data_IF_352720175528
#
_entry.id   IF_352720175528
#
_cell.length_a   1.000
_cell.length_b   1.000
_cell.length_c   1.000
_cell.angle_alpha   90.00
_cell.angle_beta   90.00
_cell.angle_gamma   90.00
#
_symmetry.space_group_name_H-M   'P 1'
#
loop_
_entity.id
_entity.type
_entity.pdbx_description
1 polymer ?
#
# COMPACT_ATOMS: atom_id res chain seq x y z
N UNK A 1 -15.82 22.11 -60.99
CA UNK A 1 -16.18 20.26 -60.72
C UNK A 1 -15.41 20.21 -59.33
N UNK A 2 -15.86 20.53 -58.11
CA UNK A 2 -14.79 20.70 -56.66
C UNK A 2 -14.65 19.15 -56.60
N UNK A 3 -13.85 18.37 -56.77
CA UNK A 3 -13.95 16.85 -56.22
C UNK A 3 -14.09 16.82 -54.79
N UNK A 4 -14.92 15.55 -54.45
CA UNK A 4 -15.37 15.07 -53.18
C UNK A 4 -13.92 15.54 -52.04
N UNK A 5 -13.92 16.21 -50.90
CA UNK A 5 -12.91 16.19 -49.75
C UNK A 5 -13.01 15.25 -49.11
N UNK A 6 -12.48 14.09 -49.33
CA UNK A 6 -12.41 13.05 -48.05
C UNK A 6 -11.68 13.53 -47.30
N UNK A 7 -12.26 13.81 -46.00
CA UNK A 7 -12.17 14.24 -44.69
C UNK A 7 -10.70 13.60 -44.33
N UNK A 8 -9.49 14.34 -43.57
CA UNK A 8 -8.27 13.56 -43.01
C UNK A 8 -8.47 13.32 -42.05
N UNK A 9 -8.82 11.61 -42.00
CA UNK A 9 -8.80 10.97 -40.53
C UNK A 9 -7.16 10.20 -40.13
N UNK A 10 -6.61 11.34 -39.86
CA UNK A 10 -5.62 10.25 -38.85
C UNK A 10 -5.84 10.02 -37.71
N UNK A 11 -5.66 8.69 -37.49
CA UNK A 11 -6.30 7.95 -36.16
C UNK A 11 -4.91 8.28 -35.37
N UNK A 12 -5.49 8.65 -34.09
CA UNK A 12 -5.16 9.01 -32.97
C UNK A 12 -4.88 7.10 -32.10
N UNK A 13 -3.94 6.78 -32.97
CA UNK A 13 -3.66 4.99 -32.24
C UNK A 13 -2.75 5.53 -31.17
N UNK A 14 -3.46 5.42 -29.90
CA UNK A 14 -2.24 5.24 -28.24
C UNK A 14 -2.99 4.03 -27.99
N UNK A 15 -1.36 2.92 -28.15
CA UNK A 15 -1.41 1.94 -27.52
C UNK A 15 -0.56 1.70 -25.80
N UNK A 16 -0.53 1.78 -25.60
CA UNK A 16 0.07 1.76 -24.07
C UNK A 16 1.24 0.16 -24.17
N UNK A 17 2.24 -0.18 -23.92
CA UNK A 17 3.17 -1.07 -23.71
C UNK A 17 2.28 -2.66 -23.11
N UNK A 18 1.39 -2.15 -22.20
CA UNK A 18 0.23 -3.35 -21.92
C UNK A 18 -0.85 -3.63 -22.42
N UNK A 19 -1.34 -3.09 -22.85
CA UNK A 19 -2.14 -2.81 -24.20
C UNK A 19 -1.44 -3.33 -25.38
N UNK A 20 -0.34 -3.44 -25.65
CA UNK A 20 0.74 -4.11 -26.99
C UNK A 20 0.39 -5.67 -26.74
N UNK A 21 1.22 -6.52 -25.51
CA UNK A 21 1.00 -7.65 -25.28
C UNK A 21 -0.05 -8.55 -25.58
N UNK A 22 -1.08 -8.60 -25.10
CA UNK A 22 -2.32 -8.81 -25.31
C UNK A 22 -2.65 -8.73 -27.09
N UNK A 23 -2.75 -7.62 -27.62
CA UNK A 23 -2.80 -7.62 -29.41
C UNK A 23 -1.81 -8.54 -30.02
N UNK A 24 -0.51 -8.35 -29.21
CA UNK A 24 0.25 -9.09 -30.08
C UNK A 24 0.07 -11.08 -29.71
N UNK A 25 -0.12 -10.89 -28.73
CA UNK A 25 -0.97 -12.73 -28.39
C UNK A 25 -1.86 -12.78 -29.03
N UNK A 26 -2.92 -11.98 -29.49
CA UNK A 26 -4.07 -11.66 -30.19
C UNK A 26 -4.07 -12.22 -31.69
N UNK A 27 -2.84 -11.53 -32.14
CA UNK A 27 -2.11 -11.39 -33.82
C UNK A 27 -1.66 -13.03 -33.60
N UNK A 28 -0.87 -13.61 -32.93
CA UNK A 28 -0.50 -15.21 -33.18
C UNK A 28 -1.58 -15.86 -33.21
N UNK A 29 -2.66 -16.26 -32.35
CA UNK A 29 -3.81 -16.85 -32.37
C UNK A 29 -4.79 -16.89 -33.56
N UNK A 30 -4.38 -15.20 -34.24
CA UNK A 30 -5.13 -15.46 -35.54
C UNK A 30 -4.03 -15.65 -36.62
N UNK A 31 -2.82 -15.76 -36.92
CA UNK A 31 -1.91 -17.03 -37.97
C UNK A 31 -2.00 -18.00 -37.56
N UNK A 32 -2.23 -18.43 -36.53
CA UNK A 32 -2.13 -19.69 -35.77
C UNK A 32 -4.04 -20.63 -36.19
N UNK A 33 -5.13 -19.46 -36.15
CA UNK A 33 -6.57 -20.20 -37.16
C UNK A 33 -6.30 -20.32 -38.91
N UNK A 34 -5.52 -18.94 -38.84
CA UNK A 34 -5.14 -19.00 -40.11
C UNK A 34 -4.57 -20.67 -40.71
N UNK A 35 -3.50 -20.79 -40.02
CA UNK A 35 -2.79 -22.45 -40.47
C UNK A 35 -3.53 -23.39 -40.50
N UNK A 36 -4.10 -23.39 -39.26
CA UNK A 36 -5.78 -24.57 -39.10
C UNK A 36 -6.50 -24.45 -40.45
N UNK A 37 -6.87 -23.74 -40.58
CA UNK A 37 -8.24 -23.67 -42.22
C UNK A 37 -7.10 -23.68 -43.27
N UNK A 38 -5.67 -23.66 -43.65
CA UNK A 38 -4.94 -24.28 -44.77
C UNK A 38 -4.71 -25.66 -44.49
N UNK A 39 -4.32 -26.19 -43.51
CA UNK A 39 -4.14 -27.59 -43.18
C UNK A 39 -5.22 -28.13 -43.28
N UNK A 40 -6.69 -27.73 -43.24
CA UNK A 40 -8.02 -28.49 -43.39
C UNK A 40 -8.15 -28.81 -45.43
N UNK A 41 -8.19 -27.45 -45.48
CA UNK A 41 -8.42 -27.80 -46.70
C UNK A 41 -7.21 -28.55 -47.58
N UNK A 42 -6.06 -28.71 -47.36
CA UNK A 42 -4.46 -29.65 -47.84
C UNK A 42 -5.39 -30.94 -47.41
N UNK A 43 -6.04 -31.13 -46.31
CA UNK A 43 -6.74 -32.82 -46.14
C UNK A 43 -7.86 -32.73 -47.17
N UNK A 44 -8.92 -31.77 -47.22
CA UNK A 44 -9.83 -31.75 -48.04
C UNK A 44 -9.27 -31.97 -49.85
N UNK A 45 -8.60 -31.61 -50.13
CA UNK A 45 -7.96 -31.66 -51.45
C UNK A 45 -7.11 -33.30 -51.23
N UNK A 46 -6.58 -33.82 -50.79
CA UNK A 46 -6.53 -35.47 -50.71
C UNK A 46 -7.56 -36.01 -50.99
N UNK A 47 -8.79 -35.80 -49.75
CA UNK A 47 -10.00 -36.69 -49.94
C UNK A 47 -10.79 -36.39 -51.30
N UNK A 48 -10.43 -35.64 -51.63
CA UNK A 48 -10.95 -35.04 -53.36
C UNK A 48 -9.95 -35.81 -54.07
N UNK A 49 -9.01 -36.02 -54.15
CA UNK A 49 -8.42 -36.62 -54.96
C UNK A 49 -8.72 -38.33 -55.02
N UNK A 50 -8.71 -39.01 -53.46
CA UNK A 50 -9.13 -40.00 -53.29
C UNK A 50 -10.43 -40.48 -53.65
N UNK A 51 -11.55 -39.20 -53.56
CA UNK A 51 -12.98 -39.49 -53.76
C UNK A 51 -13.64 -39.84 -52.84
N UNK A 52 -13.01 -39.70 -51.70
CA UNK A 52 -13.63 -39.69 -50.30
C UNK A 52 -14.44 -38.27 -50.04
N UNK A 53 -14.43 -37.50 -50.43
CA UNK A 53 -14.61 -36.02 -50.25
C UNK A 53 -16.14 -36.02 -50.26
N UNK A 54 -17.29 -36.74 -49.53
CA UNK A 54 -18.41 -36.31 -49.51
C UNK A 54 -18.77 -35.06 -48.90
N UNK A 55 -19.24 -34.17 -49.58
CA UNK A 55 -20.17 -32.84 -49.22
C UNK A 55 -21.51 -32.21 -49.94
N UNK A 56 -21.77 -33.05 -51.02
CA UNK A 56 -23.18 -32.77 -51.88
C UNK A 56 -24.16 -33.61 -52.42
N UNK A 57 -23.94 -34.85 -52.21
CA UNK A 57 -24.16 -36.01 -53.28
C UNK A 57 -24.45 -35.69 -54.73
N UNK A 58 -22.84 -35.05 -55.05
CA UNK A 58 -22.43 -35.10 -56.84
C UNK A 58 -21.05 -35.26 -56.42
N UNK A 59 -20.61 -36.95 -56.68
CA UNK A 59 -19.57 -37.21 -56.78
C UNK A 59 -18.59 -36.73 -57.91
N UNK A 60 -17.96 -35.84 -57.34
CA UNK A 60 -16.80 -34.98 -58.29
C UNK A 60 -15.68 -35.96 -58.31
N UNK A 61 -16.11 -37.23 -58.83
CA UNK A 61 -14.95 -38.50 -59.26
C UNK A 61 -14.25 -38.08 -60.50
N UNK A 62 -12.89 -37.90 -60.65
CA UNK A 62 -11.95 -37.21 -61.70
C UNK A 62 -12.27 -38.64 -62.91
N UNK A 63 -12.59 -38.08 -63.89
CA UNK A 63 -13.17 -39.28 -65.02
C UNK A 63 -12.00 -40.53 -64.77
N UNK A 64 -10.66 -40.18 -64.62
CA UNK A 64 -9.62 -40.86 -64.23
C UNK A 64 -8.63 -40.63 -63.64
N UNK A 65 -8.18 -40.61 -62.24
CA UNK A 65 -7.22 -40.54 -61.71
C UNK A 65 -5.77 -41.50 -62.10
N UNK A 66 -4.81 -40.84 -62.58
CA UNK A 66 -3.35 -41.48 -62.66
C UNK A 66 -2.48 -41.49 -61.61
N UNK A 67 -2.07 -42.61 -61.30
CA UNK A 67 -0.64 -42.35 -60.08
C UNK A 67 0.38 -41.26 -60.12
N UNK A 68 0.20 -40.66 -61.59
CA UNK A 68 0.90 -38.99 -61.37
C UNK A 68 0.77 -38.49 -60.90
N UNK A 69 -0.51 -38.05 -60.99
CA UNK A 69 -1.46 -36.77 -60.73
C UNK A 69 -1.56 -36.94 -59.32
N UNK A 70 -1.47 -38.28 -58.42
CA UNK A 70 -1.54 -38.39 -56.66
C UNK A 70 0.04 -38.14 -56.56
N UNK A 71 0.66 -38.32 -57.19
CA UNK A 71 2.06 -37.84 -56.62
C UNK A 71 2.14 -36.55 -56.75
N UNK A 72 1.89 -35.89 -57.74
CA UNK A 72 1.80 -34.18 -58.15
C UNK A 72 1.27 -33.53 -56.66
N UNK A 73 -0.24 -34.39 -56.65
CA UNK A 73 -0.63 -33.53 -55.30
C UNK A 73 -0.34 -33.83 -53.95
N UNK A 74 0.22 -35.26 -54.17
CA UNK A 74 1.00 -34.96 -52.35
C UNK A 74 2.37 -34.49 -52.50
N UNK A 75 3.47 -34.33 -53.66
CA UNK A 75 4.11 -33.38 -53.15
C UNK A 75 3.61 -32.07 -52.92
N UNK A 76 2.53 -31.48 -53.53
CA UNK A 76 2.19 -30.21 -53.33
C UNK A 76 1.92 -29.77 -51.80
N UNK A 77 0.60 -31.05 -51.17
CA UNK A 77 0.56 -30.66 -49.86
C UNK A 77 1.75 -31.02 -48.98
N UNK A 78 2.65 -32.16 -49.43
CA UNK A 78 4.07 -31.85 -48.61
C UNK A 78 5.07 -30.89 -48.55
N UNK A 79 4.33 -30.35 -49.58
CA UNK A 79 5.39 -28.73 -50.05
C UNK A 79 4.48 -27.49 -48.95
N UNK A 80 2.96 -27.51 -48.84
CA UNK A 80 2.39 -27.01 -47.63
C UNK A 80 2.45 -26.63 -46.72
N UNK A 81 2.66 -28.46 -45.85
CA UNK A 81 2.56 -28.49 -44.90
C UNK A 81 4.04 -28.50 -44.05
N UNK A 82 5.29 -28.50 -44.72
CA UNK A 82 6.68 -28.27 -44.75
C UNK A 82 6.70 -26.46 -44.44
N UNK A 83 5.82 -25.70 -45.10
CA UNK A 83 5.71 -24.71 -44.82
C UNK A 83 4.93 -23.98 -43.77
N UNK A 84 3.89 -25.20 -43.75
CA UNK A 84 2.88 -24.59 -42.36
C UNK A 84 3.97 -24.67 -41.00
N UNK A 85 5.03 -26.33 -41.22
CA UNK A 85 5.43 -26.28 -39.97
C UNK A 85 6.86 -25.24 -39.92
N UNK A 86 7.09 -24.71 -41.20
CA UNK A 86 8.18 -23.57 -40.95
C UNK A 86 7.69 -22.45 -39.58
N UNK A 87 6.21 -21.93 -40.17
CA UNK A 87 5.30 -20.92 -39.89
C UNK A 87 4.93 -21.24 -38.46
N UNK A 88 4.46 -22.41 -38.07
CA UNK A 88 4.69 -23.23 -36.72
C UNK A 88 6.16 -22.71 -35.63
N UNK A 89 7.13 -23.00 -36.35
CA UNK A 89 8.50 -23.09 -35.38
C UNK A 89 8.10 -21.11 -35.51
N UNK A 90 8.21 -20.17 -36.39
CA UNK A 90 8.38 -18.99 -36.37
C UNK A 90 7.18 -18.28 -35.30
N UNK A 91 5.85 -18.93 -35.16
CA UNK A 91 5.18 -18.40 -34.27
C UNK A 91 5.63 -19.07 -33.08
N UNK A 92 5.67 -19.85 -32.39
CA UNK A 92 6.86 -20.27 -30.93
C UNK A 92 8.07 -19.14 -31.05
N UNK A 93 8.44 -19.07 -31.60
CA UNK A 93 9.57 -17.64 -31.19
C UNK A 93 8.91 -16.50 -31.03
N UNK A 94 7.86 -16.16 -31.92
CA UNK A 94 6.79 -14.42 -31.34
C UNK A 94 6.19 -15.01 -30.07
N UNK A 95 5.67 -15.96 -30.31
CA UNK A 95 4.95 -16.53 -28.44
C UNK A 95 6.06 -16.05 -27.39
N UNK A 96 7.14 -16.85 -27.44
CA UNK A 96 8.13 -16.32 -25.90
C UNK A 96 8.74 -15.41 -26.21
N UNK A 97 9.14 -14.77 -27.12
CA UNK A 97 9.40 -13.45 -27.32
C UNK A 97 8.20 -12.67 -26.70
N UNK A 98 7.41 -12.37 -26.92
CA UNK A 98 6.54 -11.63 -26.19
C UNK A 98 5.63 -11.61 -24.89
N UNK A 99 6.09 -13.41 -24.55
CA UNK A 99 5.92 -13.45 -22.94
C UNK A 99 7.48 -13.28 -22.07
N UNK A 100 8.50 -13.09 -22.51
CA UNK A 100 9.38 -12.47 -22.06
C UNK A 100 9.39 -11.17 -21.90
N UNK A 101 8.00 -9.86 -22.41
CA UNK A 101 8.04 -8.64 -22.45
C UNK A 101 6.80 -8.56 -21.12
N UNK A 102 6.25 -9.56 -20.49
CA UNK A 102 5.51 -9.14 -19.68
C UNK A 102 6.20 -9.01 -18.18
N UNK A 103 7.40 -9.77 -17.85
CA UNK A 103 7.71 -9.51 -16.79
C UNK A 103 8.79 -7.55 -16.58
N UNK A 104 8.58 -7.23 -17.98
CA UNK A 104 9.10 -5.91 -17.64
C UNK A 104 8.34 -4.91 -18.08
N UNK A 105 6.96 -5.07 -18.05
CA UNK A 105 5.52 -4.41 -17.78
C UNK A 105 5.92 -3.28 -17.20
N UNK A 106 5.88 -1.82 -17.22
CA UNK A 106 5.99 -0.36 -16.09
C UNK A 106 4.69 -1.24 -15.74
N UNK A 107 4.34 -1.18 -13.99
CA UNK A 107 3.35 -0.93 -13.22
C UNK A 107 2.14 -0.10 -13.66
N UNK A 108 1.09 -0.72 -14.05
CA UNK A 108 -0.27 -0.16 -14.19
C UNK A 108 -1.03 0.93 -13.31
N UNK A 109 -1.12 1.93 -12.89
CA UNK A 109 -2.15 2.29 -11.56
C UNK A 109 -3.70 1.39 -11.87
N UNK A 110 -3.88 0.47 -10.84
CA UNK A 110 -5.55 -0.17 -10.67
C UNK A 110 -6.76 0.78 -9.94
N UNK A 111 -5.96 1.27 -8.66
CA UNK A 111 -6.89 2.23 -7.94
C UNK A 111 -6.06 3.26 -7.08
N UNK A 112 -6.65 4.15 -6.13
CA UNK A 112 -6.16 4.87 -5.37
C UNK A 112 -7.29 5.09 -4.21
N UNK A 113 -6.93 5.11 -3.02
CA UNK A 113 -7.85 5.29 -1.94
C UNK A 113 -6.94 5.71 -0.76
N UNK A 114 -7.72 6.83 -0.25
CA UNK A 114 -7.20 7.83 1.06
C UNK A 114 -8.30 7.64 2.05
N UNK A 115 -7.49 7.50 3.47
CA UNK A 115 -8.19 7.11 4.83
C UNK A 115 -7.70 8.50 4.92
N UNK A 116 -8.82 9.41 5.54
CA UNK A 116 -8.70 10.26 6.91
C UNK A 116 -8.95 9.74 8.06
N UNK A 117 -8.88 10.29 9.57
CA UNK A 117 -8.87 9.35 10.76
C UNK A 117 -10.40 9.39 10.85
N UNK A 118 -11.00 8.38 11.15
CA UNK A 118 -12.44 7.70 11.52
C UNK A 118 -12.64 7.69 13.14
N UNK A 119 -11.68 7.05 13.65
CA UNK A 119 -11.52 6.60 15.11
C UNK A 119 -11.54 5.16 15.31
N UNK A 120 -11.90 4.57 14.70
CA UNK A 120 -11.91 3.01 14.38
C UNK A 120 -10.50 2.14 13.30
N UNK A 121 -10.24 1.15 13.39
CA UNK A 121 -9.72 0.20 12.69
C UNK A 121 -10.73 -0.13 11.21
N UNK A 122 -9.69 0.58 10.00
CA UNK A 122 -10.85 -0.39 8.86
C UNK A 122 -10.59 -0.94 8.00
N UNK A 123 -10.86 -2.12 7.18
CA UNK A 123 -10.20 -2.80 6.38
C UNK A 123 -10.54 -2.51 4.79
N UNK A 124 -9.72 -3.02 4.37
CA UNK A 124 -10.10 -3.23 2.98
C UNK A 124 -9.72 -4.49 1.92
N UNK A 125 -9.89 -5.05 0.80
CA UNK A 125 -9.63 -6.00 -0.02
C UNK A 125 -8.65 -5.28 -1.03
N UNK A 126 -7.85 -6.38 -1.29
CA UNK A 126 -6.79 -5.72 -2.21
C UNK A 126 -7.81 -6.01 -3.47
N UNK A 127 -7.87 -5.49 -4.53
CA UNK A 127 -8.29 -5.15 -6.13
C UNK A 127 -7.93 -6.17 -6.77
N UNK A 128 -8.66 -7.00 -7.60
CA UNK A 128 -8.46 -7.93 -8.61
C UNK A 128 -7.33 -7.20 -9.29
N UNK A 129 -6.55 -8.35 -9.84
CA UNK A 129 -5.05 -7.70 -10.80
C UNK A 129 -4.28 -7.01 -10.03
N UNK A 130 -4.09 -6.73 -8.94
CA UNK A 130 -2.91 -5.76 -8.18
C UNK A 130 -2.28 -6.89 -7.65
N UNK A 131 -0.95 -6.75 -7.91
CA UNK A 131 0.12 -6.85 -7.65
C UNK A 131 1.44 -6.19 -6.69
N UNK A 132 1.37 -5.12 -6.58
CA UNK A 132 1.96 -4.14 -6.15
C UNK A 132 0.87 -2.84 -4.98
N UNK A 133 1.37 -2.97 -3.95
CA UNK A 133 0.56 -1.58 -3.35
C UNK A 133 1.90 -0.26 -2.59
N UNK A 134 1.48 0.69 -3.34
CA UNK A 134 2.45 2.08 -2.72
C UNK A 134 1.60 2.31 -1.20
N UNK A 135 2.18 2.19 -0.33
CA UNK A 135 1.33 2.78 0.89
C UNK A 135 2.17 3.68 1.51
N UNK A 136 1.45 5.03 1.58
CA UNK A 136 2.42 6.29 1.97
C UNK A 136 1.19 6.26 3.85
N UNK A 137 1.81 6.40 5.25
CA UNK A 137 1.01 6.80 5.98
C UNK A 137 1.83 8.32 6.76
N UNK A 138 1.24 8.86 7.25
CA UNK A 138 1.13 10.04 7.89
C UNK A 138 0.83 9.83 9.80
N UNK A 139 1.58 9.87 10.68
CA UNK A 139 1.18 10.18 12.37
C UNK A 139 0.42 11.43 12.07
N UNK A 140 -0.26 11.24 13.65
CA UNK A 140 -0.68 12.66 13.68
C UNK A 140 0.58 13.62 14.38
N UNK A 141 -0.35 14.96 14.59
CA UNK A 141 0.59 15.48 15.88
C UNK A 141 0.13 15.70 17.12
N UNK A 142 0.70 15.65 17.80
CA UNK A 142 0.28 15.97 19.49
C UNK A 142 -0.68 17.06 19.97
N UNK A 143 -1.48 17.15 20.40
CA UNK A 143 -1.88 18.18 21.11
C UNK A 143 -1.41 19.62 21.69
N UNK A 144 -1.35 20.85 20.76
CA UNK A 144 -1.03 21.91 21.05
C UNK A 144 -0.62 22.33 22.72
N UNK A 145 -0.21 23.43 22.71
CA UNK A 145 0.07 24.52 24.27
C UNK A 145 0.98 25.34 24.14
N UNK A 146 1.33 25.81 25.11
CA UNK A 146 1.69 27.04 25.24
C UNK A 146 3.03 27.36 24.29
N UNK A 147 4.01 25.73 24.20
CA UNK A 147 4.76 25.51 23.68
C UNK A 147 4.22 24.85 22.34
N UNK A 148 5.17 24.74 21.07
CA UNK A 148 5.07 24.03 20.11
C UNK A 148 4.97 22.38 20.78
N UNK A 149 4.07 21.67 19.35
CA UNK A 149 3.64 20.70 19.75
C UNK A 149 4.31 19.65 18.84
N UNK A 150 4.69 18.66 18.99
CA UNK A 150 5.56 17.20 17.81
C UNK A 150 4.77 17.20 16.84
N UNK A 151 5.01 17.27 15.38
CA UNK A 151 4.66 16.89 14.76
C UNK A 151 4.28 15.31 14.21
N UNK A 152 3.78 14.29 13.39
CA UNK A 152 4.07 13.25 12.90
C UNK A 152 4.57 12.82 11.96
N UNK A 153 4.95 11.31 11.81
CA UNK A 153 6.14 11.21 10.58
C UNK A 153 5.10 10.99 9.14
N UNK A 154 5.64 11.17 8.31
CA UNK A 154 5.22 10.45 6.78
C UNK A 154 6.10 9.51 6.57
N UNK A 155 5.87 8.24 6.47
CA UNK A 155 6.29 6.70 6.11
C UNK A 155 5.93 6.17 4.70
N UNK A 156 6.24 6.11 3.78
CA UNK A 156 6.15 5.38 2.36
C UNK A 156 7.20 4.15 1.78
N UNK A 157 5.93 3.54 1.59
CA UNK A 157 7.25 2.31 0.99
C UNK A 157 6.27 1.62 0.04
N UNK A 158 6.51 0.41 -1.01
CA UNK A 158 5.79 -0.21 -1.74
C UNK A 158 5.93 -2.03 -1.49
N UNK A 159 4.95 -2.61 -1.69
CA UNK A 159 4.60 -4.12 -1.21
C UNK A 159 4.42 -4.76 -1.85
N UNK A 160 4.46 -6.14 -2.22
CA UNK A 160 3.99 -6.86 -3.11
C UNK A 160 2.33 -7.61 -2.28
N UNK A 161 1.57 -7.48 -3.37
CA UNK A 161 0.10 -7.83 -2.87
C UNK A 161 -0.48 -8.68 -3.61
N UNK A 162 -1.42 -9.46 -2.81
CA UNK A 162 -1.98 -10.64 -3.97
C UNK A 162 -3.18 -9.99 -3.90
N UNK A 163 -3.82 -10.06 -4.90
CA UNK A 163 -5.65 -10.47 -5.31
C UNK A 163 -6.55 -10.80 -4.11
N UNK A 164 -7.32 -10.38 -3.51
CA UNK A 164 -8.03 -10.66 -2.54
C UNK A 164 -7.56 -10.80 -1.46
N UNK A 165 -6.37 -10.40 -0.40
CA UNK A 165 -6.12 -10.48 0.74
C UNK A 165 -6.49 -9.44 1.24
N UNK A 166 -7.12 -9.25 2.69
CA UNK A 166 -7.55 -7.88 3.60
C UNK A 166 -6.16 -7.24 4.11
N UNK A 167 -6.60 -6.19 3.76
CA UNK A 167 -5.25 -4.80 4.60
C UNK A 167 -6.22 -4.41 5.58
N UNK A 168 -6.12 -3.93 6.91
CA UNK A 168 -6.11 -3.25 7.57
C UNK A 168 -5.76 -1.72 8.20
N UNK A 169 -6.23 -1.53 8.01
CA UNK A 169 -5.97 0.43 8.44
C UNK A 169 -6.21 1.13 9.39
N UNK A 170 -5.13 1.56 9.90
CA UNK A 170 -5.74 2.55 11.06
C UNK A 170 -4.66 4.09 11.13
N UNK A 171 -6.23 4.84 11.33
CA UNK A 171 -5.53 6.83 11.45
C UNK A 171 -5.05 7.10 12.57
N UNK A 172 -3.97 7.95 12.72
CA UNK A 172 -3.70 8.17 14.17
C UNK A 172 -4.99 9.47 14.05
N UNK A 173 -5.12 9.89 15.11
CA UNK A 173 -5.58 11.43 16.06
C UNK A 173 -5.00 12.31 16.30
N UNK A 174 -4.74 13.30 15.70
CA UNK A 174 -4.25 14.27 17.10
C UNK A 174 -4.52 14.67 18.32
N UNK A 175 -3.70 14.90 19.31
CA UNK A 175 -3.76 15.04 20.74
C UNK A 175 -4.54 16.28 20.57
N UNK A 176 -5.59 15.99 22.12
CA UNK A 176 -6.25 17.03 22.34
C UNK A 176 -5.47 18.18 23.28
N UNK A 177 -5.79 19.09 22.81
CA UNK A 177 -5.03 20.47 23.66
C UNK A 177 -6.18 20.86 25.18
N UNK A 178 -5.31 21.07 26.16
CA UNK A 178 -6.51 21.86 27.09
C UNK A 178 -5.73 22.49 27.63
N UNK A 179 -6.68 23.14 28.97
CA UNK A 179 -6.09 24.18 29.79
C UNK A 179 -4.73 23.78 30.66
N UNK A 180 -3.95 24.52 31.10
CA UNK A 180 -3.21 24.68 31.64
C UNK A 180 -3.40 25.31 33.51
N UNK A 181 -2.51 25.08 34.23
CA UNK A 181 -2.83 25.52 35.16
C UNK A 181 -2.59 27.53 35.91
N UNK A 182 -1.68 27.30 34.86
CA UNK A 182 -2.23 29.29 34.81
C UNK A 182 -3.24 29.78 34.12
N UNK A 183 -3.61 30.92 33.97
CA UNK A 183 -4.48 31.32 33.29
C UNK A 183 -3.64 32.27 31.79
N UNK A 184 -4.33 31.17 30.40
CA UNK A 184 -3.85 31.28 29.55
C UNK A 184 -2.91 30.37 29.13
N UNK A 185 -2.49 29.62 29.71
CA UNK A 185 -1.29 28.58 29.45
C UNK A 185 -2.34 27.09 28.90
N UNK A 186 -1.62 26.01 28.08
CA UNK A 186 -2.14 25.09 27.75
C UNK A 186 -1.20 23.77 27.42
N UNK A 187 -1.71 22.69 27.56
CA UNK A 187 -0.84 21.29 27.42
C UNK A 187 -1.33 20.78 26.12
N UNK A 188 -1.27 19.41 25.68
CA UNK A 188 -1.26 18.74 25.07
C UNK A 188 -1.30 16.87 25.54
N UNK A 189 -2.52 16.29 25.06
CA UNK A 189 -2.11 14.63 24.73
C UNK A 189 -0.91 14.48 23.39
N UNK A 190 0.04 13.42 23.52
CA UNK A 190 0.56 12.92 22.17
C UNK A 190 -0.49 12.46 21.28
N UNK A 191 0.19 12.79 19.81
CA UNK A 191 -0.78 12.18 18.40
C UNK A 191 -1.01 11.22 18.86
N UNK A 192 -1.53 10.42 17.82
CA UNK A 192 -1.88 8.61 17.60
C UNK A 192 -0.93 8.87 16.59
N UNK A 193 -0.17 7.28 15.97
CA UNK A 193 0.19 6.52 14.73
C UNK A 193 -0.67 6.01 13.49
N UNK A 194 -0.31 6.43 12.57
CA UNK A 194 -0.73 5.63 11.42
C UNK A 194 -0.32 4.21 11.06
N UNK A 195 -0.99 3.00 10.76
CA UNK A 195 -0.60 2.03 10.86
C UNK A 195 -1.27 1.14 9.44
N UNK A 196 -0.43 0.46 8.48
CA UNK A 196 -1.43 -0.51 7.61
C UNK A 196 -0.82 -1.72 7.65
N UNK A 197 -1.42 -3.36 8.43
CA UNK A 197 -1.00 -4.66 8.42
C UNK A 197 -2.14 -5.28 7.27
N UNK A 198 -1.24 -6.92 7.20
CA UNK A 198 -2.38 -7.97 6.40
C UNK A 198 -2.73 -8.18 7.65
N UNK A 199 -3.87 -8.91 6.89
CA UNK A 199 -5.18 -9.40 7.57
C UNK A 199 -5.80 -8.17 8.71
N UNK A 200 -6.99 -9.17 9.07
CA UNK A 200 -8.22 -8.41 9.92
C UNK A 200 -7.86 -8.57 11.49
N UNK A 201 -6.44 -9.42 11.77
CA UNK A 201 -6.52 -9.82 13.12
C UNK A 201 -5.70 -8.07 13.99
N UNK A 202 -5.07 -8.45 14.77
CA UNK A 202 -4.29 -7.82 15.65
C UNK A 202 -2.95 -7.42 14.71
N UNK A 203 -2.56 -6.68 15.08
CA UNK A 203 -1.62 -6.02 14.48
C UNK A 203 -0.09 -6.65 14.78
N UNK A 204 1.00 -6.95 14.72
CA UNK A 204 2.06 -7.63 14.69
C UNK A 204 2.91 -7.27 13.88
N UNK A 205 4.65 -7.53 14.67
CA UNK A 205 5.96 -7.19 13.85
C UNK A 205 5.89 -8.01 12.56
N UNK A 206 4.99 -8.92 11.98
CA UNK A 206 5.80 -10.24 11.31
C UNK A 206 4.07 -9.65 9.89
N UNK A 207 3.13 -9.24 10.19
CA UNK A 207 1.99 -8.53 9.15
C UNK A 207 1.92 -6.80 9.35
N UNK A 208 2.85 -6.69 9.85
CA UNK A 208 3.31 -5.02 9.52
C UNK A 208 3.68 -4.54 8.45
N UNK A 209 2.93 -3.71 7.22
CA UNK A 209 3.41 -2.90 6.23
C UNK A 209 4.09 -1.79 6.81
N UNK A 210 3.18 -0.62 7.35
CA UNK A 210 4.12 0.17 7.69
C UNK A 210 3.68 1.01 9.07
N UNK A 211 4.50 1.88 10.12
CA UNK A 211 4.00 2.81 10.54
C UNK A 211 4.38 3.89 10.74
N UNK A 212 3.33 4.98 10.83
CA UNK A 212 4.18 6.46 10.95
C UNK A 212 4.05 7.00 12.48
N UNK A 213 4.57 7.53 13.14
CA UNK A 213 4.44 7.31 14.55
C UNK A 213 4.00 9.28 14.87
N UNK A 214 3.19 9.06 15.81
CA UNK A 214 2.14 10.37 15.96
C UNK A 214 3.57 11.09 16.82
N UNK A 215 3.20 12.21 16.71
CA UNK A 215 4.31 13.62 17.34
C UNK A 215 3.56 13.67 18.94
N UNK A 216 5.26 14.09 19.54
CA UNK A 216 4.52 14.77 21.52
C UNK A 216 3.53 15.55 21.61
N UNK A 217 3.21 15.47 22.62
CA UNK A 217 2.30 16.32 23.09
C UNK A 217 2.74 17.87 23.52
N UNK A 218 2.52 18.90 23.63
CA UNK A 218 3.23 20.00 24.36
C UNK A 218 2.87 20.45 25.35
N UNK A 219 3.67 21.20 26.19
CA UNK A 219 3.75 21.64 27.60
C UNK A 219 3.35 22.82 27.58
N UNK A 220 3.06 23.16 29.08
CA UNK A 220 3.13 25.10 29.14
C UNK A 220 4.21 25.82 29.15
N UNK A 221 5.38 25.39 29.17
CA UNK A 221 7.28 25.80 29.67
C UNK A 221 7.28 25.89 27.99
N UNK A 222 7.80 27.73 27.43
CA UNK A 222 8.20 28.10 26.32
C UNK A 222 9.39 27.18 26.24
N UNK A 223 9.65 26.88 25.12
CA UNK A 223 11.13 26.11 24.74
C UNK A 223 11.35 24.72 25.02
N UNK A 224 10.50 24.51 25.94
CA UNK A 224 10.03 22.68 26.12
C UNK A 224 9.03 22.17 25.37
N UNK A 225 8.93 22.35 23.75
CA UNK A 225 8.24 22.13 22.89
C UNK A 225 8.10 20.36 22.91
N UNK A 226 6.35 19.91 22.07
CA UNK A 226 6.82 18.43 21.97
C UNK A 226 7.68 17.70 21.27
N UNK A 227 7.99 16.77 20.96
CA UNK A 227 9.00 16.10 20.21
C UNK A 227 8.14 15.35 18.67
N UNK A 228 9.18 15.66 17.74
CA UNK A 228 8.32 15.14 16.67
C UNK A 228 8.22 13.99 16.06
N UNK A 229 7.82 13.00 15.60
CA UNK A 229 7.66 11.51 15.71
C UNK A 229 9.27 11.35 14.83
N UNK A 230 9.75 9.98 15.76
CA UNK A 230 10.75 9.42 14.73
C UNK A 230 10.81 9.05 13.95
N UNK A 231 11.64 9.03 12.57
CA UNK A 231 11.56 7.90 11.79
C UNK A 231 12.43 6.64 11.82
N UNK A 232 12.83 6.25 12.96
CA UNK A 232 13.53 5.08 13.61
C UNK A 232 12.42 4.20 14.17
N UNK A 233 12.42 2.89 14.01
CA UNK A 233 11.50 2.16 15.10
C UNK A 233 11.83 3.10 16.57
N UNK A 234 12.48 3.07 17.27
CA UNK A 234 12.02 4.00 18.78
C UNK A 234 11.77 5.26 18.48
N UNK A 235 10.53 5.21 19.92
CA UNK A 235 10.15 6.47 20.14
C UNK A 235 11.08 7.23 20.63
N UNK A 236 11.12 8.43 20.84
CA UNK A 236 11.73 9.73 21.48
C UNK A 236 11.44 10.29 22.53
N UNK A 237 12.44 10.76 23.42
CA UNK A 237 11.97 10.62 24.90
C UNK A 237 11.06 12.31 24.87
N UNK A 238 10.79 12.99 25.78
CA UNK A 238 10.37 13.81 26.06
C UNK A 238 11.23 14.71 26.20
N UNK A 239 11.04 16.35 26.32
CA UNK A 239 11.35 17.89 26.13
C UNK A 239 11.18 18.80 27.34
N UNK A 240 12.10 18.43 28.74
CA UNK A 240 12.61 17.43 29.07
C UNK A 240 11.31 16.19 29.56
N UNK A 241 11.68 14.97 29.47
CA UNK A 241 11.10 14.07 29.51
C UNK A 241 11.37 12.38 29.68
N UNK A 242 10.72 11.40 29.85
CA UNK A 242 10.93 9.65 30.44
C UNK A 242 11.48 9.42 28.87
N UNK A 243 11.99 8.41 29.01
CA UNK A 243 12.57 7.97 27.29
C UNK A 243 10.99 7.07 26.75
N UNK A 244 11.60 6.98 25.76
CA UNK A 244 10.66 6.71 24.33
C UNK A 244 11.07 4.82 24.98
N UNK A 245 9.81 4.39 23.92
CA UNK A 245 9.86 2.99 23.91
C UNK A 245 11.40 2.66 22.68
N UNK A 246 10.92 1.44 22.83
CA UNK A 246 12.10 0.72 21.51
C UNK A 246 11.42 -1.02 21.48
N UNK A 247 11.74 -0.91 20.58
CA UNK A 247 11.53 -2.83 19.85
C UNK A 247 10.06 -3.10 19.92
N UNK A 248 8.89 -2.15 19.59
CA UNK A 248 7.17 -2.40 19.44
C UNK A 248 6.88 -1.89 20.94
N UNK A 249 7.50 -1.37 22.38
CA UNK A 249 7.23 -1.55 23.37
C UNK A 249 6.69 0.27 23.57
N UNK A 250 5.67 0.40 24.07
CA UNK A 250 4.96 1.67 24.95
C UNK A 250 6.34 2.71 25.35
N UNK A 251 6.10 3.76 25.76
CA UNK A 251 6.84 5.34 26.49
C UNK A 251 6.71 4.89 28.25
N UNK A 252 7.49 5.07 28.13
CA UNK A 252 8.04 5.58 29.57
C UNK A 252 7.29 6.84 30.40
N UNK A 253 7.55 7.26 31.86
CA UNK A 253 6.95 8.34 32.45
C UNK A 253 7.76 8.22 33.61
N UNK A 254 7.29 9.52 34.24
CA UNK A 254 7.47 10.02 35.61
C UNK A 254 6.61 9.71 36.60
N UNK A 255 6.61 8.44 37.52
CA UNK A 255 5.30 8.21 38.58
C UNK A 255 4.68 9.09 39.30
N UNK A 256 6.07 10.29 39.89
CA UNK A 256 6.02 10.95 41.13
C UNK A 256 5.25 12.21 41.36
N UNK A 257 4.98 12.68 40.32
CA UNK A 257 4.41 13.68 39.95
C UNK A 257 3.55 13.96 39.03
N UNK A 258 2.93 15.21 38.29
CA UNK A 258 1.85 15.15 37.53
C UNK A 258 2.58 15.62 36.27
N UNK A 259 3.17 14.55 35.59
CA UNK A 259 4.24 14.43 34.47
C UNK A 259 2.49 14.01 33.39
N UNK A 260 3.07 13.82 31.91
CA UNK A 260 2.31 13.37 30.93
C UNK A 260 2.92 11.64 31.03
N UNK A 261 1.36 11.38 30.37
CA UNK A 261 1.80 9.71 30.16
C UNK A 261 2.59 9.26 29.00
N UNK A 262 3.16 8.11 28.92
CA UNK A 262 3.61 7.38 27.83
C UNK A 262 2.79 6.82 26.48
N UNK A 263 3.18 7.28 25.34
CA UNK A 263 2.92 6.62 23.85
C UNK A 263 2.72 5.43 23.94
N UNK A 264 2.14 4.37 23.34
CA UNK A 264 1.98 3.10 22.82
C UNK A 264 2.17 2.87 21.61
N UNK A 265 3.26 1.72 21.92
CA UNK A 265 3.74 0.26 20.85
C UNK A 265 3.08 -0.49 20.19
N UNK A 266 3.46 -1.08 19.37
CA UNK A 266 2.91 -2.35 18.87
C UNK A 266 2.72 -3.75 19.38
N UNK A 267 3.23 -3.47 20.43
CA UNK A 267 3.74 -5.16 21.20
C UNK A 267 1.86 -5.08 21.95
N UNK A 268 1.88 -7.06 22.34
CA UNK A 268 0.69 -6.78 23.32
C UNK A 268 0.46 -6.64 24.41
N UNK A 269 -0.16 -6.33 25.10
CA UNK A 269 -0.20 -5.54 26.89
C UNK A 269 0.80 -6.48 27.59
N UNK A 270 1.17 -6.10 28.54
CA UNK A 270 1.08 -4.57 29.03
C UNK A 270 2.38 -4.16 28.55
N UNK A 271 3.48 -4.43 27.15
CA UNK A 271 4.40 -4.03 27.03
C UNK A 271 4.32 -3.05 25.98
N UNK A 272 3.39 -3.12 24.86
CA UNK A 272 3.05 -2.13 23.88
C UNK A 272 2.51 -1.14 24.92
N UNK A 273 1.78 -1.22 25.90
CA UNK A 273 1.25 0.36 26.61
C UNK A 273 2.19 1.39 27.23
N UNK A 274 1.61 2.13 26.56
CA UNK A 274 2.21 3.58 27.41
C UNK A 274 2.16 3.76 28.98
N UNK A 275 3.24 3.80 29.57
CA UNK A 275 3.04 4.04 31.01
C UNK A 275 2.26 4.93 31.57
N UNK A 276 1.21 4.70 32.83
CA UNK A 276 0.52 5.88 33.39
C UNK A 276 1.72 6.42 34.23
N UNK A 277 0.99 7.84 34.60
CA UNK A 277 1.10 8.55 35.25
C UNK A 277 0.57 8.48 36.45
N UNK A 278 0.60 9.52 37.66
CA UNK A 278 0.04 9.42 38.63
C UNK A 278 -1.66 10.37 38.14
N UNK A 279 -1.84 10.96 36.94
CA UNK A 279 -2.92 11.84 36.58
C UNK A 279 -3.18 12.11 35.42
N UNK A 280 -2.44 11.18 34.64
CA UNK A 280 -2.94 10.74 32.93
C UNK A 280 -2.20 9.03 32.68
N UNK A 281 -3.03 8.70 31.75
CA UNK A 281 -3.03 7.07 31.72
C UNK A 281 -2.02 7.31 30.21
N UNK A 282 -1.31 6.18 30.11
CA UNK A 282 -0.66 6.14 28.69
C UNK A 282 -1.14 5.70 27.76
N UNK A 283 -1.22 5.52 26.36
CA UNK A 283 -1.72 4.86 25.32
C UNK A 283 -1.77 3.57 25.43
N UNK A 284 -3.20 2.82 24.99
CA UNK A 284 -3.23 1.76 24.49
C UNK A 284 -2.34 1.06 23.59
N UNK A 285 -1.83 -0.07 23.46
CA UNK A 285 -1.31 -0.80 22.27
C UNK A 285 -2.01 -0.97 20.97
N UNK A 286 -1.41 -0.38 20.10
CA UNK A 286 -1.72 -1.05 18.93
C UNK A 286 -2.83 -2.52 18.59
N UNK A 287 -2.10 -3.76 19.36
CA UNK A 287 -2.26 -4.96 19.39
C UNK A 287 -3.79 -5.07 19.85
N UNK A 288 -3.84 -4.12 20.75
CA UNK A 288 -5.25 -3.72 21.43
C UNK A 288 -5.71 -2.91 21.11
N UNK A 289 -6.28 -2.14 20.20
CA UNK A 289 -7.07 -1.54 19.20
C UNK A 289 -6.72 0.33 19.21
N UNK A 290 -5.06 0.63 19.99
CA UNK A 290 -4.74 2.03 19.83
C UNK A 290 -5.37 3.01 20.60
N UNK A 291 -6.57 2.72 21.66
CA UNK A 291 -7.12 3.74 22.35
C UNK A 291 -5.96 5.21 22.80
N UNK A 292 -6.68 6.29 22.65
CA UNK A 292 -5.64 7.31 23.50
C UNK A 292 -5.67 7.61 24.94
N UNK A 293 -4.73 7.40 25.73
CA UNK A 293 -4.60 7.87 27.04
C UNK A 293 -5.30 9.22 27.33
N UNK A 294 -5.84 8.58 28.49
CA UNK A 294 -7.29 10.01 29.46
C UNK A 294 -6.30 11.12 29.95
N UNK A 295 -6.17 12.31 29.70
CA UNK A 295 -5.18 13.31 29.93
C UNK A 295 -5.59 13.89 31.63
N UNK A 296 -4.97 14.53 32.07
CA UNK A 296 -5.66 14.51 33.75
C UNK A 296 -6.55 15.83 33.60
N UNK A 297 -7.73 15.20 34.31
CA UNK A 297 -9.29 15.86 34.19
C UNK A 297 -9.60 15.38 33.29
N UNK A 298 -9.86 14.38 32.90
CA UNK A 298 -10.58 13.80 31.50
C UNK A 298 -10.06 15.02 29.89
N UNK A 299 -8.94 15.65 30.29
CA UNK A 299 -8.80 16.98 29.20
C UNK A 299 -7.30 16.60 28.90
N UNK A 300 -6.43 16.75 27.75
CA UNK A 300 -5.38 16.13 27.23
C UNK A 300 -5.20 14.97 26.56
N UNK A 301 -6.19 14.61 26.23
CA UNK A 301 -6.58 12.55 25.74
C UNK A 301 -5.39 12.77 25.02
N UNK A 302 -4.77 11.79 24.97
CA UNK A 302 -3.79 11.32 23.40
C UNK A 302 -4.58 10.72 22.76
N UNK A 303 -4.18 10.78 21.19
CA UNK A 303 -5.46 10.67 20.02
C UNK A 303 -5.24 9.30 20.25
N UNK A 304 -6.15 8.45 19.38
CA UNK A 304 -6.24 7.35 18.84
C UNK A 304 -4.83 6.78 17.66
N UNK A 305 -4.85 5.65 17.77
CA UNK A 305 -3.26 5.46 17.64
C UNK A 305 -2.05 5.26 18.64
N UNK A 306 -2.84 5.42 19.62
CA UNK A 306 -1.90 5.52 20.82
C UNK A 306 -0.98 6.20 21.68
N UNK A 307 -1.64 7.56 21.35
CA UNK A 307 -0.86 8.65 22.06
C UNK A 307 -1.20 8.60 23.47
N UNK A 308 -0.43 8.75 24.49
CA UNK A 308 -0.78 9.26 25.61
C UNK A 308 -1.16 10.54 26.02
N UNK A 309 -1.80 10.42 27.00
CA UNK A 309 -2.71 11.57 27.78
C UNK A 309 -1.38 12.67 29.02
N UNK A 310 -1.56 13.91 28.59
CA UNK A 310 -0.98 14.83 28.85
C UNK A 310 -1.42 15.05 30.43
N UNK A 311 -0.60 15.96 31.05
CA UNK A 311 -0.88 16.63 32.37
C UNK A 311 -1.44 17.92 32.22
N UNK A 312 -1.50 18.73 32.89
CA UNK A 312 -2.00 20.19 33.18
C UNK A 312 -1.05 20.97 32.63
N UNK A 313 0.53 20.70 33.05
CA UNK A 313 2.08 20.65 32.85
C UNK A 313 2.57 20.72 31.37
N UNK A 314 2.20 19.12 31.34
CA UNK A 314 3.43 18.46 30.90
C UNK A 314 2.83 17.87 29.43
N UNK A 315 3.39 17.14 27.90
CA UNK A 315 3.05 16.84 27.28
C UNK A 315 2.76 15.17 27.28
N UNK A 316 1.92 14.47 26.55
CA UNK A 316 1.83 13.13 26.46
C UNK A 316 2.66 12.74 25.35
N UNK A 317 3.11 11.57 25.61
CA UNK A 317 4.20 10.99 24.35
C UNK A 317 3.54 10.44 22.99
N UNK A 318 3.77 10.94 21.89
CA UNK A 318 3.02 10.08 20.71
C UNK A 318 2.92 8.39 20.66
N UNK A 319 2.08 7.72 20.07
CA UNK A 319 2.37 7.02 19.75
C UNK A 319 2.65 6.26 18.13
N UNK A 320 3.20 5.05 18.01
CA UNK A 320 3.81 4.41 17.29
C UNK A 320 4.21 3.18 17.00
N UNK A 321 5.14 2.71 15.85
CA UNK A 321 5.87 1.15 16.31
C UNK A 321 6.26 0.85 17.50
N UNK A 322 7.76 1.96 18.16
CA UNK A 322 7.17 1.82 19.77
C UNK A 322 6.72 3.53 20.39
N UNK A 323 6.34 3.61 21.03
CA UNK A 323 5.86 5.11 22.07
C UNK A 323 6.88 6.01 21.97
N UNK A 324 6.56 7.54 22.45
CA UNK A 324 7.09 8.45 22.38
C UNK A 324 6.91 8.48 24.36
N UNK A 325 8.28 8.62 25.20
CA UNK A 325 7.81 9.07 26.23
C UNK A 325 6.90 10.19 26.72
N UNK A 326 7.00 10.11 28.25
CA UNK A 326 5.90 11.36 28.34
C UNK A 326 6.67 12.52 28.71
N UNK A 327 6.06 13.52 28.90
CA UNK A 327 6.68 14.88 29.33
C UNK A 327 7.08 14.64 30.77
N UNK A 328 8.19 15.86 31.13
CA UNK A 328 8.69 15.83 32.42
C UNK A 328 7.33 16.48 33.69
N UNK A 329 7.78 16.69 34.89
CA UNK A 329 7.45 17.06 35.88
C UNK A 329 6.84 18.32 36.33
N UNK A 330 6.46 18.43 37.41
CA UNK A 330 5.93 20.07 38.25
C UNK A 330 7.30 20.67 37.94
N UNK A 331 7.95 20.10 38.81
CA UNK A 331 9.42 20.89 39.07
C UNK A 331 10.42 20.65 37.29
N UNK A 332 10.42 19.81 36.37
CA UNK A 332 10.69 19.75 34.90
C UNK A 332 9.72 19.55 33.95
N UNK A 333 9.20 20.57 33.71
CA UNK A 333 7.90 20.82 32.55
C UNK A 333 8.38 20.30 31.48
N UNK A 334 7.84 19.41 30.61
CA UNK A 334 8.55 18.92 29.37
C UNK A 334 7.40 18.66 28.43
N UNK A 335 7.41 18.66 27.10
CA UNK A 335 7.30 18.10 26.05
C UNK A 335 7.13 17.07 25.89
N UNK A 336 5.82 15.95 25.47
CA UNK A 336 6.12 14.54 25.34
C UNK A 336 6.86 14.14 23.74
N UNK A 337 7.68 12.83 23.90
CA UNK A 337 8.11 12.50 22.93
C UNK A 337 7.47 11.79 21.68
N UNK A 338 7.86 12.24 21.09
CA UNK A 338 7.16 11.02 19.31
C UNK A 338 7.65 9.66 19.23
N UNK A 339 5.98 9.12 18.53
CA UNK A 339 6.12 7.63 18.57
C UNK A 339 7.53 7.38 17.37
N UNK A 340 7.83 6.27 17.61
CA UNK A 340 9.23 5.66 16.95
C UNK A 340 8.00 5.32 15.31
N UNK A 341 9.40 4.93 14.21
CA UNK A 341 8.01 4.53 12.61
C UNK A 341 8.70 2.94 12.13
N UNK A 342 8.31 2.87 11.49
CA UNK A 342 8.67 1.25 10.99
C UNK A 342 8.15 1.34 9.34
N UNK A 343 8.51 1.13 8.46
CA UNK A 343 8.61 0.60 6.82
C UNK A 343 9.31 -0.71 6.88
N UNK A 344 8.72 -2.21 6.10
CA UNK A 344 8.58 -3.22 5.91
C UNK A 344 8.75 -3.18 4.41
N UNK A 345 8.45 -2.19 3.29
CA UNK A 345 8.27 -2.25 1.74
C UNK A 345 9.84 -2.00 1.57
N UNK A 346 9.71 -1.95 -0.01
CA UNK A 346 11.00 -1.30 -0.70
C UNK A 346 10.39 -0.01 -1.19
N UNK A 347 11.33 0.47 -2.07
CA UNK A 347 11.64 2.10 -2.58
C UNK A 347 10.65 2.87 -1.83
N UNK A 348 11.72 2.98 -0.35
CA UNK A 348 11.23 4.12 0.43
C UNK A 348 11.32 4.73 0.81
N UNK A 349 10.68 5.80 1.51
CA UNK A 349 10.53 7.69 1.39
C UNK A 349 10.03 7.88 2.91
N UNK A 350 11.06 8.37 4.10
CA UNK A 350 10.21 9.29 5.14
C UNK A 350 10.69 10.05 5.53
N UNK A 351 9.91 11.04 5.96
CA UNK A 351 10.43 12.50 6.32
C UNK A 351 9.52 12.63 7.68
N UNK A 352 10.44 13.58 8.45
CA UNK A 352 9.68 13.83 9.94
C UNK A 352 8.63 15.24 9.27
N UNK A 353 7.77 15.50 10.57
CA UNK A 353 7.21 17.32 10.45
C UNK A 353 6.36 17.12 9.63
N UNK A 354 5.52 16.13 9.10
CA UNK A 354 5.22 16.33 7.47
C UNK A 354 3.49 15.63 8.34
N UNK A 355 2.96 15.37 9.75
CA UNK A 355 1.78 15.74 10.19
C UNK A 355 1.40 16.63 11.28
N UNK A 356 0.92 17.39 10.65
CA UNK A 356 0.15 19.18 11.18
C UNK A 356 -0.97 18.42 11.99
N UNK A 357 -1.79 17.85 12.21
CA UNK A 357 -3.05 17.58 12.53
C UNK A 357 -3.27 15.67 12.70
N UNK A 358 -4.46 15.65 12.36
CA UNK A 358 -4.62 14.17 12.36
C UNK A 358 -4.17 13.23 11.27
N UNK A 359 -3.79 12.04 11.39
CA UNK A 359 -3.17 11.51 10.24
C UNK A 359 -3.84 11.04 9.16
N UNK A 360 -3.44 10.59 8.56
CA UNK A 360 -3.63 10.00 6.83
C UNK A 360 -3.14 9.01 6.46
N UNK A 361 -3.69 7.83 5.53
CA UNK A 361 -3.27 7.01 4.98
C UNK A 361 -3.49 6.99 3.26
N UNK A 362 -2.63 6.46 2.49
CA UNK A 362 -2.67 6.82 1.19
C UNK A 362 -2.24 5.46 0.39
N UNK A 363 -3.32 4.60 -0.21
CA UNK A 363 -2.87 2.99 -0.56
C UNK A 363 -3.20 3.41 -2.17
N UNK A 364 -1.88 3.05 -3.24
CA UNK A 364 -2.31 3.05 -4.48
C UNK A 364 -1.49 1.75 -4.94
N UNK A 365 -2.57 1.02 -5.60
CA UNK A 365 -2.33 -0.21 -6.10
C UNK A 365 -1.96 0.06 -7.40
N UNK A 366 -1.19 -1.23 -8.02
CA UNK A 366 -0.47 -1.20 -9.22
C UNK A 366 -0.86 -3.04 -9.46
N UNK A 367 -0.59 -3.01 -10.85
CA UNK A 367 -0.78 -4.39 -11.84
C UNK A 367 0.02 -4.38 -12.38
N UNK A 368 -0.02 -5.69 -13.52
CA UNK A 368 0.84 -6.17 -14.08
C UNK A 368 -0.50 -6.38 -15.64
#
# INVERSE_FOLDING_TARGET
MSFPNIPNITPLISVTVGQTVPLLLSSIALEELALAHIMNAEAEKLQFVLGTLDDTGVTFSPAEVSVGDLLDVNTSVRRTLRDVIKKEMLLEFKFENVLDLIPNLPPVLLSQQIFNFTGVIETITVPAGATLARIEAIGAAGGTGTSNNGQGALIRGDFPVTPSETLSILVGQQGQTGPGDFPGTTSGGGGGGSFVWRGAGSITAANLLVAAGGGGGASIAVGNDGVDASLTSSGTSGNPGSAGGSGGNGGTQDPTLNAGAGGAGINPPPLGNGQNSAVATGGTSIFAGGAGGTGQNGTHNGGFGGGGGGSIFSGGGGGGFSGGGGGGTIVDIGGGGGGGSQNNGTNQFSMADAGTGNGQVTIIFFGI
#
